data_IF_087504522394
#
_entry.id   IF_087504522394
#
_cell.length_a   1.000
_cell.length_b   1.000
_cell.length_c   1.000
_cell.angle_alpha   90.00
_cell.angle_beta   90.00
_cell.angle_gamma   90.00
#
_symmetry.space_group_name_H-M   'P 1'
#
loop_
_entity.id
_entity.type
_entity.pdbx_description
1 polymer ?
#
# COMPACT_ATOMS: atom_id res chain seq x y z
N UNK A 1 -15.44 -7.35 -3.62
CA UNK A 1 -14.26 -6.47 -4.61
C UNK A 1 -14.68 -5.80 -5.70
N UNK A 2 -14.26 -4.85 -5.95
CA UNK A 2 -14.45 -4.20 -7.41
C UNK A 2 -13.14 -3.24 -7.46
N UNK A 3 -13.19 -3.49 -9.02
CA UNK A 3 -12.04 -2.19 -9.23
C UNK A 3 -12.33 -1.65 -11.07
N UNK A 4 -12.05 -0.71 -10.97
CA UNK A 4 -12.16 0.20 -12.22
C UNK A 4 -11.00 1.51 -12.50
N UNK A 5 -10.88 1.94 -13.54
CA UNK A 5 -9.93 2.78 -14.10
C UNK A 5 -10.60 4.32 -13.53
N UNK A 6 -9.98 5.08 -13.39
CA UNK A 6 -10.84 6.55 -12.58
C UNK A 6 -10.13 7.87 -13.50
N UNK A 7 -10.49 8.70 -13.48
CA UNK A 7 -9.64 10.08 -13.77
C UNK A 7 -8.04 10.22 -13.34
N UNK A 8 -7.30 10.40 -13.78
CA UNK A 8 -6.07 10.81 -13.81
C UNK A 8 -5.77 12.07 -13.38
N UNK A 9 -5.10 12.22 -11.48
CA UNK A 9 -4.15 13.32 -11.40
C UNK A 9 -3.83 14.30 -12.10
N UNK A 10 -3.06 13.94 -13.46
CA UNK A 10 -2.96 14.73 -14.86
C UNK A 10 -2.40 13.85 -16.12
N UNK A 11 -2.12 14.75 -17.01
CA UNK A 11 -1.99 14.21 -18.13
C UNK A 11 -0.99 13.01 -18.42
N UNK A 12 -1.10 12.12 -18.82
CA UNK A 12 -0.17 10.82 -19.20
C UNK A 12 -0.23 9.74 -17.74
N UNK A 13 -0.98 10.45 -16.80
CA UNK A 13 -1.31 9.53 -15.85
C UNK A 13 -2.67 9.11 -15.52
N UNK A 14 -2.55 7.77 -15.53
CA UNK A 14 -3.84 7.06 -15.32
C UNK A 14 -4.23 6.19 -13.87
N UNK A 15 -5.52 6.47 -13.25
CA UNK A 15 -5.54 5.68 -12.05
C UNK A 15 -6.64 4.24 -12.22
N UNK A 16 -5.65 2.93 -11.75
CA UNK A 16 -6.10 2.05 -11.69
C UNK A 16 -7.09 1.74 -9.83
N UNK A 17 -8.45 1.75 -10.06
CA UNK A 17 -8.98 1.46 -8.47
C UNK A 17 -9.12 0.25 -7.96
N UNK A 18 -8.29 -0.21 -7.09
CA UNK A 18 -9.07 -1.80 -6.23
C UNK A 18 -9.41 -1.56 -4.87
N UNK A 19 -10.96 -1.92 -4.92
CA UNK A 19 -11.26 -1.82 -3.59
C UNK A 19 -11.55 -2.96 -3.04
N UNK A 20 -11.15 -3.54 -1.74
CA UNK A 20 -11.43 -4.36 -1.14
C UNK A 20 -11.83 -4.49 -0.02
N UNK A 21 -12.48 -5.85 1.34
CA UNK A 21 -13.04 -5.85 2.38
C UNK A 21 -12.06 -5.61 3.03
N UNK A 22 -12.38 -5.13 4.55
CA UNK A 22 -11.20 -5.24 5.56
C UNK A 22 -10.62 -7.07 5.80
N UNK A 23 -9.12 -7.28 5.76
CA UNK A 23 -8.59 -8.35 5.55
C UNK A 23 -8.57 -9.40 4.40
N UNK A 24 -9.38 -8.67 3.32
CA UNK A 24 -9.79 -9.61 2.37
C UNK A 24 -8.51 -9.72 1.45
N UNK A 25 -8.16 -11.05 1.93
CA UNK A 25 -6.58 -11.38 0.34
C UNK A 25 -7.12 -11.45 -0.77
N UNK A 26 -5.88 -10.76 -1.57
CA UNK A 26 -6.30 -10.10 -2.82
C UNK A 26 -4.99 -10.43 -3.85
N UNK A 27 -5.26 -11.06 -5.00
CA UNK A 27 -4.19 -11.38 -5.72
C UNK A 27 -3.93 -9.79 -6.73
N UNK A 28 -3.00 -9.00 -6.37
CA UNK A 28 -3.08 -7.72 -7.18
C UNK A 28 -2.38 -7.58 -8.44
N UNK A 29 -1.40 -9.17 -8.32
CA UNK A 29 -0.83 -9.39 -9.71
C UNK A 29 -1.79 -9.59 -10.23
N UNK A 30 -2.53 -11.15 -10.21
CA UNK A 30 -3.51 -10.96 -11.02
C UNK A 30 -4.10 -10.24 -11.54
N UNK A 31 -4.78 -9.35 -11.35
CA UNK A 31 -6.14 -7.91 -11.54
C UNK A 31 -5.08 -7.35 -12.36
N UNK A 32 -3.64 -6.81 -12.43
CA UNK A 32 -3.28 -6.06 -13.26
C UNK A 32 -3.17 -6.93 -14.63
N UNK A 33 -2.81 -8.00 -14.13
CA UNK A 33 -2.43 -8.46 -15.63
C UNK A 33 -3.96 -9.27 -16.29
N UNK A 34 -4.77 -9.00 -15.65
CA UNK A 34 -6.37 -9.38 -16.52
C UNK A 34 -6.63 -7.58 -17.23
N UNK A 35 -6.11 -6.63 -16.95
CA UNK A 35 -6.08 -5.43 -17.68
C UNK A 35 -5.38 -4.83 -18.01
N UNK A 36 -4.23 -5.77 -18.31
CA UNK A 36 -2.94 -5.74 -19.29
C UNK A 36 -2.02 -4.89 -18.60
N UNK A 37 -2.41 -4.50 -17.75
CA UNK A 37 -1.37 -3.88 -16.48
C UNK A 37 -0.01 -4.47 -16.40
N UNK A 38 0.96 -4.90 -17.01
CA UNK A 38 2.05 -5.19 -16.80
C UNK A 38 2.97 -4.02 -15.64
N UNK A 39 3.33 -4.72 -14.37
CA UNK A 39 4.14 -3.49 -13.21
C UNK A 39 5.44 -4.02 -13.70
N UNK A 40 6.31 -2.96 -13.86
CA UNK A 40 7.78 -2.92 -13.22
C UNK A 40 8.55 -2.46 -12.00
N UNK A 41 7.59 -1.97 -11.10
CA UNK A 41 7.78 -1.55 -10.21
C UNK A 41 6.46 -0.61 -9.29
N UNK A 42 6.27 -1.00 -7.65
CA UNK A 42 5.54 -0.86 -7.21
C UNK A 42 6.08 -0.39 -5.74
N UNK A 43 5.67 1.01 -5.90
CA UNK A 43 5.68 1.84 -4.63
C UNK A 43 4.88 1.69 -3.73
N UNK A 44 5.10 1.24 -2.23
CA UNK A 44 4.32 1.24 -1.27
C UNK A 44 4.71 1.77 0.01
N UNK A 45 3.45 2.48 0.92
CA UNK A 45 4.44 3.86 1.76
C UNK A 45 4.41 2.90 3.30
N UNK A 46 5.62 3.53 3.62
CA UNK A 46 5.89 2.34 5.48
C UNK A 46 5.83 3.96 6.01
N UNK A 47 5.05 4.30 7.03
CA UNK A 47 5.01 5.43 8.20
C UNK A 47 5.94 4.64 9.60
N UNK A 48 6.61 5.45 10.14
CA UNK A 48 7.73 5.67 11.09
C UNK A 48 7.07 6.51 11.81
N UNK A 49 7.10 6.62 13.03
CA UNK A 49 6.85 7.22 14.25
C UNK A 49 7.79 7.55 14.93
N UNK A 50 8.60 8.55 15.37
CA UNK A 50 9.19 9.16 16.05
C UNK A 50 8.48 10.02 16.88
N UNK A 51 8.39 10.13 18.50
CA UNK A 51 7.46 11.03 19.03
C UNK A 51 8.46 11.07 21.08
N UNK A 52 8.31 11.52 21.49
CA UNK A 52 8.86 11.98 22.99
C UNK A 52 7.44 11.41 23.71
N UNK A 53 6.08 11.56 23.44
CA UNK A 53 5.22 11.34 24.28
C UNK A 53 4.82 9.81 24.32
N UNK A 54 4.32 9.78 25.31
CA UNK A 54 4.45 8.63 26.00
C UNK A 54 3.00 7.52 25.28
N UNK A 55 2.06 8.22 24.95
CA UNK A 55 0.92 7.89 24.32
C UNK A 55 0.89 7.64 22.72
N UNK A 56 2.07 8.39 22.21
CA UNK A 56 2.20 8.01 20.98
C UNK A 56 3.66 6.90 20.74
N UNK A 57 4.52 7.00 22.07
CA UNK A 57 5.06 5.74 21.93
C UNK A 57 4.80 4.54 21.97
N UNK A 58 3.23 4.20 22.81
CA UNK A 58 2.61 3.08 22.84
C UNK A 58 1.50 2.47 21.41
N UNK A 59 1.10 3.67 20.76
CA UNK A 59 0.44 3.23 19.47
C UNK A 59 1.97 3.12 18.53
N UNK A 60 2.89 3.73 18.58
CA UNK A 60 3.90 3.43 17.60
C UNK A 60 4.65 1.54 18.00
N UNK A 61 4.03 1.59 19.24
CA UNK A 61 4.75 0.13 19.12
C UNK A 61 3.92 -0.71 19.06
N UNK A 62 2.37 -0.59 18.92
CA UNK A 62 1.35 -1.27 18.50
C UNK A 62 1.50 -1.48 17.13
N UNK A 63 1.51 -0.42 16.64
CA UNK A 63 1.77 -0.04 15.04
C UNK A 63 2.71 -0.97 14.25
N UNK A 64 4.06 -1.21 15.07
CA UNK A 64 4.92 -2.08 14.61
C UNK A 64 5.01 -3.28 14.81
N UNK A 65 4.16 -3.59 15.82
CA UNK A 65 3.77 -5.26 15.73
C UNK A 65 2.93 -5.20 14.66
N UNK A 66 2.08 -4.76 14.19
CA UNK A 66 0.92 -5.43 13.55
C UNK A 66 1.74 -5.84 12.12
N UNK A 67 0.63 -6.52 11.80
CA UNK A 67 1.07 -6.98 10.41
C UNK A 67 0.74 -5.32 9.23
N UNK A 68 1.96 -5.33 8.59
CA UNK A 68 1.40 -4.40 7.45
C UNK A 68 0.00 -4.42 6.75
N UNK A 69 0.04 -3.65 5.86
CA UNK A 69 -1.32 -3.85 5.09
C UNK A 69 -0.98 -4.42 3.76
N UNK A 70 0.49 -4.51 3.47
CA UNK A 70 0.80 -4.77 1.97
C UNK A 70 1.11 -5.82 2.42
N UNK A 71 0.83 -6.41 3.29
CA UNK A 71 0.77 -8.22 4.00
C UNK A 71 -0.27 -9.11 3.43
N UNK A 72 -1.64 -8.22 3.13
CA UNK A 72 -2.86 -8.65 2.72
C UNK A 72 -2.95 -8.65 0.85
N UNK A 73 -2.15 -7.85 0.25
CA UNK A 73 -1.78 -8.07 -0.79
C UNK A 73 -0.97 -9.22 -1.61
N UNK A 74 -1.14 -9.66 -2.31
CA UNK A 74 -0.46 -10.27 -2.90
C UNK A 74 0.19 -9.85 -4.01
N UNK A 75 1.29 -9.10 -3.86
CA UNK A 75 2.04 -8.54 -4.60
C UNK A 75 3.64 -9.45 -5.22
N UNK A 76 3.94 -8.88 -6.93
CA UNK A 76 5.02 -9.07 -7.27
C UNK A 76 6.37 -8.93 -5.97
N UNK A 77 7.02 -9.97 -5.48
CA UNK A 77 8.13 -9.55 -4.82
C UNK A 77 9.54 -9.18 -5.14
N UNK A 78 9.49 -9.22 -6.53
CA UNK A 78 10.99 -8.54 -7.10
C UNK A 78 10.34 -6.76 -7.57
N UNK A 79 8.84 -6.75 -8.13
CA UNK A 79 9.00 -4.88 -8.19
C UNK A 79 8.39 -4.46 -7.14
N UNK A 80 8.39 -4.81 -5.95
CA UNK A 80 8.41 -4.25 -4.53
C UNK A 80 9.29 -3.49 -3.94
N UNK A 81 8.93 -1.84 -3.74
CA UNK A 81 9.97 -0.74 -3.31
C UNK A 81 9.33 0.10 -2.17
N UNK A 82 9.87 -0.29 -1.27
CA UNK A 82 8.96 0.53 0.11
C UNK A 82 9.75 2.02 0.09
N UNK A 83 8.91 2.88 -0.08
CA UNK A 83 8.93 4.44 0.32
C UNK A 83 8.31 4.59 2.16
N UNK A 84 9.43 5.04 2.93
CA UNK A 84 9.46 5.49 3.97
C UNK A 84 9.06 6.62 4.40
N UNK A 85 7.97 7.12 4.78
CA UNK A 85 7.93 8.42 5.72
C UNK A 85 7.90 8.32 7.57
N UNK A 86 8.48 9.42 7.46
CA UNK A 86 8.84 9.77 9.07
C UNK A 86 8.30 10.62 9.83
N UNK A 87 7.37 10.56 10.26
CA UNK A 87 6.65 11.45 11.01
C UNK A 87 7.45 12.09 12.61
N UNK A 88 7.56 13.31 12.88
CA UNK A 88 8.59 13.59 14.10
C UNK A 88 7.28 14.35 14.81
N UNK A 89 7.15 14.16 15.77
CA UNK A 89 5.91 14.39 16.59
C UNK A 89 6.54 14.97 18.43
#
# INVERSE_FOLDING_TARGET
MEYSFNEGPAKGLEVFEIRAGYMEVIDVEEILKEKGIYEKTIFYGIEDIFTDNLIWKIFSFIKRNSPSFVQFYRLPTDELHGVMTRFEM
#
